data_IF_823515226018
#
_entry.id   IF_823515226018
#
_cell.length_a   1.000
_cell.length_b   1.000
_cell.length_c   1.000
_cell.angle_alpha   90.00
_cell.angle_beta   90.00
_cell.angle_gamma   90.00
#
_symmetry.space_group_name_H-M   'P 1'
#
loop_
_entity.id
_entity.type
_entity.pdbx_description
1 polymer ?
#
# COMPACT_ATOMS: atom_id res chain seq x y z
N UNK A 1 -30.98 -17.65 7.79
CA UNK A 1 -30.56 -16.12 8.60
C UNK A 1 -29.14 -16.21 8.49
N UNK A 2 -28.29 -15.07 7.75
CA UNK A 2 -27.16 -15.54 7.55
C UNK A 2 -26.27 -15.25 8.34
N UNK A 3 -25.02 -16.17 8.46
CA UNK A 3 -24.61 -16.47 9.30
C UNK A 3 -23.24 -14.64 9.65
N UNK A 4 -23.36 -14.56 11.31
CA UNK A 4 -22.67 -14.01 11.46
C UNK A 4 -21.21 -14.31 11.58
N UNK A 5 -20.43 -13.56 10.73
CA UNK A 5 -19.24 -13.94 10.23
C UNK A 5 -18.12 -13.06 11.42
N UNK A 6 -17.63 -14.13 12.52
CA UNK A 6 -16.10 -13.35 13.33
C UNK A 6 -15.76 -12.42 12.62
N UNK A 7 -14.89 -11.36 13.11
CA UNK A 7 -13.85 -10.83 12.60
C UNK A 7 -12.78 -11.69 12.20
N UNK A 8 -12.20 -12.10 11.16
CA UNK A 8 -10.40 -13.11 11.40
C UNK A 8 -9.59 -12.37 11.54
N UNK A 9 -9.92 -12.51 13.21
CA UNK A 9 -8.36 -12.62 14.23
C UNK A 9 -7.45 -14.07 13.55
N UNK A 10 -6.62 -13.40 12.80
CA UNK A 10 -5.28 -13.97 12.37
C UNK A 10 -5.16 -14.78 10.73
N UNK A 11 -5.44 -13.65 9.64
CA UNK A 11 -4.80 -13.91 8.11
C UNK A 11 -3.07 -13.30 8.83
N UNK A 12 -2.27 -14.24 7.85
CA UNK A 12 -1.16 -13.01 8.00
C UNK A 12 -1.31 -12.46 6.91
N UNK A 13 -0.36 -11.15 7.04
CA UNK A 13 -0.90 -10.17 5.86
C UNK A 13 0.24 -10.58 4.31
N UNK A 14 -0.59 -10.14 3.42
CA UNK A 14 0.70 -10.61 2.12
C UNK A 14 1.26 -9.37 2.29
N UNK A 15 2.98 -10.14 1.92
CA UNK A 15 4.01 -8.85 1.65
C UNK A 15 4.55 -8.94 0.32
N UNK A 16 4.46 -7.87 -0.31
CA UNK A 16 4.68 -7.50 -1.43
C UNK A 16 5.70 -6.44 -1.56
N UNK A 17 7.08 -6.54 -2.30
CA UNK A 17 8.03 -5.94 -2.76
C UNK A 17 7.74 -4.94 -4.17
N UNK A 18 7.80 -3.70 -4.37
CA UNK A 18 7.99 -3.03 -4.68
C UNK A 18 9.19 -3.08 -5.84
N UNK A 19 8.73 -2.89 -7.29
CA UNK A 19 10.08 -2.79 -8.27
C UNK A 19 10.94 -1.28 -8.12
N UNK A 20 12.18 -1.63 -8.20
CA UNK A 20 13.05 -0.05 -8.24
C UNK A 20 13.02 0.43 -8.94
N UNK A 21 12.19 0.47 -10.73
CA UNK A 21 11.65 1.33 -10.86
C UNK A 21 10.08 1.64 -11.31
N UNK A 22 9.25 2.75 -10.23
CA UNK A 22 7.74 2.59 -10.34
C UNK A 22 8.31 4.24 -11.29
N UNK A 23 7.82 3.92 -12.02
CA UNK A 23 7.39 5.21 -13.36
C UNK A 23 6.02 5.11 -14.18
N UNK A 24 5.69 5.76 -15.05
CA UNK A 24 4.73 6.02 -16.22
C UNK A 24 4.78 4.66 -16.11
N UNK A 25 5.53 4.08 -16.73
CA UNK A 25 4.90 3.10 -17.33
C UNK A 25 5.20 1.15 -16.55
N UNK A 26 5.29 1.45 -15.36
CA UNK A 26 5.13 1.25 -14.51
C UNK A 26 3.85 0.97 -13.73
N UNK A 27 3.21 1.84 -13.90
CA UNK A 27 1.66 2.28 -13.33
C UNK A 27 0.85 1.26 -13.48
N UNK A 28 0.40 0.82 -14.50
CA UNK A 28 -0.61 0.22 -15.00
C UNK A 28 -0.38 -1.14 -14.17
N UNK A 29 0.91 -2.27 -14.34
CA UNK A 29 1.36 -3.17 -13.78
C UNK A 29 1.66 -3.31 -12.34
N UNK A 30 1.71 -1.94 -11.49
CA UNK A 30 1.47 -1.64 -9.94
C UNK A 30 -0.16 -1.78 -9.49
N UNK A 31 -0.76 -1.15 -10.63
CA UNK A 31 -2.40 -1.43 -10.06
C UNK A 31 -2.66 -2.91 -10.49
N UNK A 32 -2.27 -3.38 -11.44
CA UNK A 32 -2.98 -4.60 -11.92
C UNK A 32 -2.31 -5.49 -10.47
N UNK A 33 -1.23 -5.69 -9.86
CA UNK A 33 -0.68 -6.10 -9.04
C UNK A 33 -1.54 -6.04 -7.49
N UNK A 34 -1.55 -4.10 -7.14
CA UNK A 34 -2.50 -4.25 -5.83
C UNK A 34 -3.89 -4.58 -6.06
N UNK A 35 -4.43 -4.26 -7.13
CA UNK A 35 -6.17 -4.80 -7.50
C UNK A 35 -6.19 -6.45 -7.02
N UNK A 36 -4.93 -7.28 -7.52
CA UNK A 36 -4.93 -8.88 -7.09
C UNK A 36 -4.94 -9.01 -5.62
N UNK A 37 -4.13 -8.22 -4.74
CA UNK A 37 -4.58 -8.58 -3.30
C UNK A 37 -6.09 -7.72 -2.41
N UNK A 38 -6.49 -7.26 -3.17
CA UNK A 38 -7.59 -6.50 -2.81
C UNK A 38 -8.77 -7.29 -1.51
N UNK A 39 -9.00 -7.53 -0.33
CA UNK A 39 -9.56 -8.28 0.47
C UNK A 39 -8.63 -8.53 1.26
N UNK A 40 -7.49 -8.78 1.40
CA UNK A 40 -6.19 -9.33 2.45
C UNK A 40 -5.82 -7.88 2.81
N UNK A 41 -5.06 -8.42 3.67
CA UNK A 41 -4.16 -7.36 4.93
C UNK A 41 -2.69 -7.40 4.08
N UNK A 42 -2.03 -6.16 4.10
CA UNK A 42 -1.16 -5.79 2.78
C UNK A 42 0.13 -5.21 3.45
N UNK A 43 1.22 -5.83 3.40
CA UNK A 43 2.87 -4.84 3.84
C UNK A 43 3.20 -5.20 2.45
N UNK A 44 3.80 -3.52 2.33
CA UNK A 44 4.48 -3.21 1.12
C UNK A 44 6.03 -2.73 1.58
N UNK A 45 6.92 -3.72 0.96
CA UNK A 45 8.43 -3.37 1.02
C UNK A 45 8.95 -2.68 -0.26
N UNK A 46 9.13 -0.88 0.14
CA UNK A 46 9.87 -0.46 -0.59
C UNK A 46 11.26 0.08 -0.72
N UNK A 47 11.51 -0.65 0.13
CA UNK A 47 13.06 -0.93 0.22
C UNK A 47 14.42 -0.65 -0.51
N UNK A 48 13.93 -1.34 -2.16
CA UNK A 48 14.91 -1.42 -2.92
C UNK A 48 14.12 -0.51 -3.88
N UNK A 49 13.09 0.69 -3.80
CA UNK A 49 12.59 1.72 -4.95
C UNK A 49 14.02 2.97 -4.99
N UNK A 50 14.36 2.59 -6.48
CA UNK A 50 15.38 3.98 -6.69
C UNK A 50 14.76 5.34 -7.06
N UNK A 51 13.54 4.77 -7.41
CA UNK A 51 12.62 5.80 -8.21
C UNK A 51 11.08 5.91 -8.30
N UNK A 52 10.53 6.65 -7.62
CA UNK A 52 9.16 6.43 -7.90
C UNK A 52 8.99 7.90 -8.33
N UNK A 53 7.44 7.66 -9.35
CA UNK A 53 6.83 8.49 -10.31
C UNK A 53 5.97 9.13 -9.43
N UNK A 54 5.24 10.27 -10.27
CA UNK A 54 3.94 10.58 -9.20
C UNK A 54 3.07 9.82 -10.16
N UNK A 55 2.74 9.37 -11.11
CA UNK A 55 1.70 7.72 -11.28
C UNK A 55 1.63 6.96 -9.82
N UNK A 56 3.07 6.60 -10.34
CA UNK A 56 3.08 5.05 -9.27
C UNK A 56 2.77 5.80 -7.70
N UNK A 57 2.95 7.03 -6.93
CA UNK A 57 2.64 7.22 -6.33
C UNK A 57 1.22 7.63 -5.94
N UNK A 58 0.43 8.12 -7.17
CA UNK A 58 -0.93 7.83 -7.36
C UNK A 58 -1.75 7.12 -6.85
N UNK A 59 -1.00 5.74 -7.50
CA UNK A 59 -1.68 4.60 -7.88
C UNK A 59 -1.37 3.78 -6.26
N UNK A 60 -0.52 4.30 -5.60
CA UNK A 60 -0.24 3.82 -4.18
C UNK A 60 -1.31 4.22 -3.35
N UNK A 61 -1.41 5.84 -3.32
CA UNK A 61 -2.19 6.78 -2.54
C UNK A 61 -3.62 5.61 -2.78
N UNK A 62 -4.15 5.53 -4.08
CA UNK A 62 -5.30 5.11 -4.03
C UNK A 62 -5.50 3.42 -3.56
N UNK A 63 -4.75 2.56 -3.47
CA UNK A 63 -4.18 1.60 -3.12
C UNK A 63 -4.83 1.87 -1.43
N UNK A 64 -3.95 2.55 -1.00
CA UNK A 64 -4.30 2.69 0.91
C UNK A 64 -5.72 2.95 1.33
N UNK A 65 -6.00 4.22 0.16
CA UNK A 65 -7.73 4.72 0.62
C UNK A 65 -8.33 3.45 0.42
N UNK A 66 -8.08 2.73 -0.46
CA UNK A 66 -9.35 1.68 -1.26
C UNK A 66 -8.77 0.14 0.19
N UNK A 67 -7.85 0.02 0.72
CA UNK A 67 -7.76 -0.63 1.82
C UNK A 67 -8.66 -0.11 3.21
N UNK A 68 -8.26 1.14 3.46
CA UNK A 68 -9.51 1.79 4.49
C UNK A 68 -10.40 2.00 4.43
N UNK A 69 -11.02 1.97 3.14
CA UNK A 69 -12.24 1.78 2.79
C UNK A 69 -13.02 0.62 2.96
N UNK A 70 -12.04 -0.91 2.46
CA UNK A 70 -12.65 -2.04 2.75
C UNK A 70 -12.26 -2.56 4.55
N UNK A 71 -11.47 -2.15 5.03
CA UNK A 71 -10.89 -2.45 6.69
C UNK A 71 -9.86 -3.00 6.36
N UNK A 72 -9.14 -3.30 5.50
CA UNK A 72 -8.14 -4.16 5.29
C UNK A 72 -7.02 -2.85 6.08
N UNK A 73 -5.72 -3.75 6.72
CA UNK A 73 -4.47 -3.38 6.70
C UNK A 73 -4.13 -2.79 5.33
N UNK A 74 -2.56 -1.69 5.25
CA UNK A 74 -1.99 -1.11 4.15
C UNK A 74 -0.89 -0.48 5.21
N UNK A 75 0.17 -1.16 4.77
CA UNK A 75 1.44 -0.78 5.58
C UNK A 75 2.66 -0.66 4.19
N UNK A 76 3.50 0.42 4.38
CA UNK A 76 4.50 0.58 3.93
C UNK A 76 5.50 0.74 4.72
N UNK A 77 6.44 0.00 4.41
CA UNK A 77 7.94 -0.12 5.01
C UNK A 77 8.59 0.09 4.28
N UNK A 78 10.23 1.00 4.80
CA UNK A 78 11.30 0.42 4.39
C UNK A 78 11.32 1.73 2.77
N UNK A 79 11.18 2.46 3.57
CA UNK A 79 11.38 3.94 2.37
C UNK A 79 12.71 4.12 1.92
N UNK A 80 13.09 4.03 0.63
CA UNK A 80 14.42 4.36 0.35
C UNK A 80 14.55 5.74 0.24
N UNK A 81 15.63 6.31 0.25
CA UNK A 81 16.50 7.66 0.34
C UNK A 81 15.64 8.18 -1.42
N UNK A 82 15.00 7.47 -2.39
CA UNK A 82 14.83 7.65 -3.52
C UNK A 82 12.87 7.95 -3.63
N UNK A 83 12.39 7.43 -2.55
CA UNK A 83 11.00 7.50 -2.56
C UNK A 83 11.20 8.82 -1.84
N UNK A 84 11.77 8.72 -0.40
CA UNK A 84 11.54 9.89 0.41
C UNK A 84 11.86 11.05 -0.36
N UNK A 85 12.75 11.37 -1.15
CA UNK A 85 13.62 12.26 -2.04
C UNK A 85 11.96 13.24 -2.75
N UNK A 86 11.54 12.10 -3.38
CA UNK A 86 10.03 12.48 -4.32
C UNK A 86 8.76 12.75 -3.23
N UNK A 87 8.73 11.83 -2.16
CA UNK A 87 7.54 12.26 -1.39
C UNK A 87 7.87 13.87 -0.93
N UNK A 88 8.97 14.15 -0.56
CA UNK A 88 9.32 15.36 0.39
C UNK A 88 9.23 16.73 -1.61
N UNK A 89 9.58 16.12 -2.62
CA UNK A 89 9.13 17.03 -3.50
C UNK A 89 7.96 17.59 -3.77
N UNK A 90 7.10 16.42 -3.30
CA UNK A 90 5.36 16.43 -3.47
C UNK A 90 4.47 16.72 -2.31
N UNK A 91 5.56 17.23 -1.05
CA UNK A 91 4.75 18.09 -0.02
C UNK A 91 4.03 16.47 0.63
N UNK A 92 4.15 15.48 0.40
CA UNK A 92 3.62 14.13 1.36
C UNK A 92 4.88 13.73 2.44
N UNK A 93 3.67 13.43 3.55
CA UNK A 93 4.79 12.52 4.41
C UNK A 93 3.95 11.54 4.26
N UNK A 94 5.43 10.52 4.67
CA UNK A 94 5.50 8.85 4.46
C UNK A 94 4.18 8.10 5.31
N UNK A 95 3.66 9.32 6.29
CA UNK A 95 2.52 8.65 6.99
C UNK A 95 0.87 8.62 6.17
N UNK A 96 0.91 8.83 5.17
CA UNK A 96 -0.05 9.28 4.49
C UNK A 96 -0.10 7.85 3.54
N UNK A 97 0.69 6.52 3.75
CA UNK A 97 0.50 5.50 2.75
C UNK A 97 -0.06 4.29 4.08
N UNK A 98 0.14 4.82 5.75
CA UNK A 98 0.01 3.88 6.44
C UNK A 98 -1.94 3.47 6.59
N UNK A 99 -2.16 2.67 7.18
CA UNK A 99 -3.89 2.52 7.36
C UNK A 99 -3.39 1.06 8.22
N UNK A 100 -4.07 1.46 9.88
CA UNK A 100 -3.85 0.08 10.22
C UNK A 100 -5.31 0.07 11.10
N UNK A 101 -6.11 -0.75 10.82
CA UNK A 101 -7.94 -0.88 10.97
C UNK A 101 -7.74 -0.41 12.79
N UNK A 102 -8.60 0.08 12.99
CA UNK A 102 -8.73 0.19 14.57
C UNK A 102 -9.46 -0.95 15.41
N UNK A 103 -8.36 -2.06 15.73
CA UNK A 103 -8.87 -3.32 16.64
C UNK A 103 -9.92 -2.65 17.43
N UNK A 104 -11.24 -2.47 17.49
CA UNK A 104 -12.25 -2.37 18.34
C UNK A 104 -11.84 -3.28 19.71
N UNK A 105 -11.96 -2.55 20.54
CA UNK A 105 -11.79 -3.21 22.33
C UNK A 105 -13.01 -3.72 22.66
#
# INVERSE_FOLDING_TARGET
>A
MKKRSHPAKGAEPVKLRLEPLLDIKAAAPLYAVLHGQRGHDLVIDASGVERLGGQCLQVLLAARASWAADQHEFLVEGFSPGVIATLELMGIEPAAFDYRRETGV
#
